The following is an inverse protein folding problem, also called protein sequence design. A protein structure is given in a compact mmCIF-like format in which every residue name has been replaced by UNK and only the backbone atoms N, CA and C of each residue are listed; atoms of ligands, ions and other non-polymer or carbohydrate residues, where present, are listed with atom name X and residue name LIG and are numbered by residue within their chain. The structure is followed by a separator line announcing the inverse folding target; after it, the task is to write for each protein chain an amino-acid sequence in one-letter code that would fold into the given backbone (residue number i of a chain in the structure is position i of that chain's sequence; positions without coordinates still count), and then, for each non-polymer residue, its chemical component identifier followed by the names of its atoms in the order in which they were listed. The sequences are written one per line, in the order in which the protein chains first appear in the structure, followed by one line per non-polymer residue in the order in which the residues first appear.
data_IF_277591487911
#
_entry.id   IF_277591487911
#
_cell.length_a   1.000
_cell.length_b   1.000
_cell.length_c   1.000
_cell.angle_alpha   90.00
_cell.angle_beta   90.00
_cell.angle_gamma   90.00
#
_symmetry.space_group_name_H-M   'P 1'
#
loop_
_entity.id
_entity.type
_entity.pdbx_description
1 polymer ?
#
# COMPACT_ATOMS: atom_id res chain seq x y z
N UNK A 1 4.13 1.05 -12.91
CA UNK A 1 4.58 2.18 -11.92
C UNK A 1 5.77 3.16 -12.90
N UNK A 2 5.28 4.53 -13.19
CA UNK A 2 6.01 5.32 -14.46
C UNK A 2 7.58 5.51 -14.15
N UNK A 3 8.34 4.51 -14.84
CA UNK A 3 9.37 4.79 -14.80
C UNK A 3 9.46 6.39 -15.32
N UNK A 4 10.34 7.46 -14.66
CA UNK A 4 10.95 8.66 -15.62
C UNK A 4 11.79 8.64 -16.38
N UNK A 5 12.73 7.66 -16.21
CA UNK A 5 13.30 7.39 -17.24
C UNK A 5 12.76 6.32 -18.81
N UNK A 6 12.47 5.92 -18.26
CA UNK A 6 11.48 5.00 -19.75
C UNK A 6 10.54 6.55 -20.24
N UNK A 7 9.77 7.05 -19.48
CA UNK A 7 9.08 8.29 -19.80
C UNK A 7 10.03 9.34 -20.33
N UNK A 8 10.81 9.28 -19.82
CA UNK A 8 12.03 10.54 -20.72
C UNK A 8 12.14 9.60 -22.22
N UNK A 9 13.08 8.40 -22.14
CA UNK A 9 13.37 7.92 -23.44
C UNK A 9 12.36 7.78 -24.46
N UNK A 10 11.06 7.71 -24.09
CA UNK A 10 9.66 7.15 -24.86
C UNK A 10 9.60 8.17 -25.61
N UNK A 11 9.71 9.60 -25.11
CA UNK A 11 9.39 10.83 -25.24
C UNK A 11 10.51 11.23 -26.48
N UNK A 12 11.99 11.28 -26.24
CA UNK A 12 13.09 11.16 -27.19
C UNK A 12 12.95 10.30 -28.04
N UNK A 13 12.19 8.99 -28.55
CA UNK A 13 12.05 8.19 -29.38
C UNK A 13 10.79 8.37 -29.85
N UNK A 14 9.62 9.11 -29.56
CA UNK A 14 8.57 9.15 -30.25
C UNK A 14 8.18 8.47 -30.21
N UNK A 15 8.13 7.74 -29.51
CA UNK A 15 7.20 6.17 -29.28
C UNK A 15 5.69 6.90 -28.15
N UNK A 16 4.85 5.70 -28.98
CA UNK A 16 3.52 6.01 -28.35
C UNK A 16 3.30 5.14 -26.84
N UNK A 17 3.03 6.50 -26.28
CA UNK A 17 3.25 6.72 -24.49
C UNK A 17 1.84 6.30 -24.15
N UNK A 18 1.56 4.67 -23.23
CA UNK A 18 0.99 3.94 -23.14
C UNK A 18 0.31 4.29 -21.27
N UNK A 19 -0.85 5.53 -21.17
CA UNK A 19 -0.67 6.05 -19.99
C UNK A 19 -0.69 5.00 -18.94
N UNK A 20 -0.51 5.37 -17.65
CA UNK A 20 -0.89 4.34 -16.50
C UNK A 20 -2.75 5.12 -16.49
N UNK A 21 -3.46 4.29 -16.82
CA UNK A 21 -4.92 4.51 -16.26
C UNK A 21 -5.41 4.03 -14.99
N UNK A 22 -4.72 4.90 -13.94
CA UNK A 22 -5.51 4.39 -12.67
C UNK A 22 -4.97 5.57 -11.30
N UNK A 23 -5.72 5.71 -10.34
CA UNK A 23 -4.77 6.02 -9.55
C UNK A 23 -4.09 5.37 -8.39
N UNK A 24 -2.84 5.80 -7.79
CA UNK A 24 -2.23 5.13 -6.79
C UNK A 24 -2.11 5.61 -5.32
N UNK A 25 -2.60 4.48 -4.76
CA UNK A 25 -2.83 5.21 -3.14
C UNK A 25 -2.34 4.37 -2.13
N UNK A 26 -1.20 5.25 -1.71
CA UNK A 26 -0.17 4.77 -0.47
C UNK A 26 -1.26 4.64 0.73
N UNK A 27 -1.44 3.49 1.36
CA UNK A 27 -2.71 3.86 2.45
C UNK A 27 -1.57 3.26 4.07
N UNK A 28 -1.83 4.27 4.49
CA UNK A 28 -0.62 3.66 6.09
C UNK A 28 -2.00 3.32 6.55
N UNK A 29 -2.42 2.19 7.10
CA UNK A 29 -3.11 1.61 8.02
C UNK A 29 -3.20 1.65 9.54
N UNK A 30 -2.10 1.33 9.88
CA UNK A 30 -1.45 1.70 11.48
C UNK A 30 -0.34 2.82 11.13
N UNK A 31 -0.03 3.18 12.35
CA UNK A 31 1.17 4.24 12.57
C UNK A 31 2.23 3.26 13.93
N UNK A 32 1.72 1.78 14.46
CA UNK A 32 2.30 1.22 15.51
C UNK A 32 3.78 0.60 14.26
N UNK A 33 4.62 0.74 14.77
CA UNK A 33 5.88 0.02 14.03
C UNK A 33 7.05 -0.13 15.12
N UNK A 34 7.85 -1.71 14.90
CA UNK A 34 8.70 -1.76 15.92
C UNK A 34 10.30 -1.38 15.64
N UNK A 35 10.00 -0.21 14.71
CA UNK A 35 11.35 0.48 14.64
C UNK A 35 11.24 1.66 15.06
N UNK A 36 12.38 2.87 15.01
CA UNK A 36 12.57 3.92 15.49
C UNK A 36 13.33 5.21 14.56
N UNK A 37 12.89 5.00 13.64
CA UNK A 37 14.09 5.07 12.11
C UNK A 37 14.02 6.81 12.24
N UNK A 38 15.09 7.71 12.44
CA UNK A 38 15.48 8.67 12.53
C UNK A 38 14.78 9.34 11.25
N UNK A 39 14.33 8.91 10.21
CA UNK A 39 14.27 9.51 9.17
C UNK A 39 12.96 9.07 8.93
N UNK A 40 12.10 8.92 9.86
CA UNK A 40 10.56 8.62 9.57
C UNK A 40 9.78 9.62 9.89
N UNK A 41 9.10 9.83 8.56
CA UNK A 41 8.43 10.86 8.30
C UNK A 41 7.08 11.01 9.07
N UNK A 42 6.57 9.63 9.62
CA UNK A 42 5.40 9.56 10.03
C UNK A 42 5.88 9.61 11.93
N UNK A 43 6.63 9.50 12.20
CA UNK A 43 7.29 9.35 13.39
C UNK A 43 6.40 8.04 14.09
N UNK A 44 6.40 7.10 13.48
CA UNK A 44 5.76 5.84 14.07
C UNK A 44 6.45 5.44 14.90
N UNK A 45 5.90 4.76 16.15
CA UNK A 45 5.81 4.42 17.48
C UNK A 45 5.18 3.31 18.01
N UNK A 46 5.89 2.24 18.70
CA UNK A 46 5.07 0.91 19.27
C UNK A 46 3.53 1.74 20.12
N UNK A 47 3.42 2.60 20.39
CA UNK A 47 2.43 3.08 21.53
C UNK A 47 1.05 3.36 20.44
N UNK A 48 0.67 3.60 19.09
CA UNK A 48 -0.32 3.73 18.37
C UNK A 48 -1.61 2.96 18.42
N UNK A 49 -2.55 3.49 18.85
CA UNK A 49 -3.82 2.58 19.71
C UNK A 49 -4.68 2.58 18.38
N UNK A 50 -5.17 3.68 17.89
CA UNK A 50 -6.40 3.84 16.69
C UNK A 50 -5.55 3.16 15.08
N UNK A 51 -6.56 1.80 15.05
CA UNK A 51 -7.13 1.37 13.92
C UNK A 51 -8.08 1.49 13.36
N UNK A 52 -8.23 1.63 11.82
CA UNK A 52 -9.66 1.42 11.62
C UNK A 52 -10.22 0.05 11.58
N UNK A 53 -11.55 0.12 11.64
CA UNK A 53 -12.38 -1.02 11.68
C UNK A 53 -12.47 -1.91 10.64
N UNK A 54 -13.14 -3.03 10.83
CA UNK A 54 -13.49 -3.97 9.64
C UNK A 54 -14.45 -3.23 8.90
N UNK A 55 -15.15 -2.59 9.37
CA UNK A 55 -16.44 -1.72 8.61
C UNK A 55 -15.97 -1.08 8.22
N UNK A 56 -14.91 0.11 8.08
CA UNK A 56 -14.34 1.11 7.92
C UNK A 56 -13.75 0.93 6.75
N UNK A 57 -12.51 0.21 6.91
CA UNK A 57 -12.05 -0.68 5.78
C UNK A 57 -12.83 -0.95 4.77
N UNK A 58 -13.37 -1.61 4.85
CA UNK A 58 -14.75 -1.85 3.68
C UNK A 58 -15.40 -0.95 3.12
N UNK A 59 -15.55 0.69 3.74
CA UNK A 59 -16.24 1.55 3.21
C UNK A 59 -15.21 2.31 2.66
N UNK A 60 -14.05 2.34 2.83
CA UNK A 60 -13.02 3.25 2.14
C UNK A 60 -12.68 2.51 0.64
N UNK A 61 -12.69 0.96 0.74
CA UNK A 61 -12.73 0.19 -0.55
C UNK A 61 -13.63 0.48 -1.31
N UNK A 62 -15.36 0.69 -0.47
CA UNK A 62 -16.09 1.47 -1.79
C UNK A 62 -16.12 2.77 -2.32
N UNK A 63 -14.99 3.63 -1.87
CA UNK A 63 -14.83 4.80 -2.04
C UNK A 63 -13.64 4.63 -2.75
N UNK A 64 -12.55 4.15 -2.61
CA UNK A 64 -11.76 4.13 -3.43
C UNK A 64 -12.21 3.26 -4.98
N UNK A 65 -13.05 2.26 -5.30
CA UNK A 65 -13.86 2.30 -6.04
C UNK A 65 -14.12 3.26 -7.47
N UNK A 66 -15.28 4.04 -6.52
CA UNK A 66 -15.72 5.34 -6.92
C UNK A 66 -15.28 6.44 -7.58
N UNK A 67 -13.76 6.20 -6.73
CA UNK A 67 -12.32 7.50 -7.30
C UNK A 67 -11.42 6.52 -8.49
N UNK A 68 -11.93 5.45 -8.88
CA UNK A 68 -10.92 4.79 -9.80
C UNK A 68 -9.70 4.57 -9.62
N UNK A 69 -9.26 4.21 -8.31
CA UNK A 69 -7.97 3.32 -7.79
C UNK A 69 -7.84 2.35 -8.50
N UNK A 70 -6.70 2.12 -8.84
CA UNK A 70 -6.27 0.76 -9.26
C UNK A 70 -4.89 0.39 -8.96
N UNK A 71 -4.24 0.99 -8.09
CA UNK A 71 -3.32 0.51 -7.02
C UNK A 71 -3.24 0.91 -5.68
N UNK A 72 -2.98 -0.01 -5.07
CA UNK A 72 -2.89 0.27 -3.44
C UNK A 72 -1.97 -0.53 -2.98
N UNK A 73 -0.90 0.76 -2.62
CA UNK A 73 0.35 0.17 -1.13
C UNK A 73 -0.02 -0.02 0.25
N UNK A 74 -0.09 -1.26 0.65
CA UNK A 74 -0.05 -1.47 1.94
C UNK A 74 1.22 -1.09 2.80
N UNK A 75 0.59 0.53 3.86
CA UNK A 75 1.91 1.24 4.33
C UNK A 75 1.47 1.30 5.67
N UNK A 76 1.96 2.36 6.44
CA UNK A 76 1.76 2.55 7.50
C UNK A 76 3.69 3.14 8.58
N UNK A 77 3.38 2.41 9.86
CA UNK A 77 4.37 2.36 10.63
C UNK A 77 4.97 0.59 9.96
N UNK A 78 4.63 -0.35 10.65
CA UNK A 78 4.81 -1.44 9.78
C UNK A 78 3.47 -2.53 9.81
N UNK A 79 3.26 -2.32 8.75
CA UNK A 79 2.05 -3.07 8.37
C UNK A 79 1.90 -4.33 8.85
N UNK A 80 2.89 -5.05 8.76
CA UNK A 80 2.87 -6.57 9.33
C UNK A 80 3.05 -6.69 10.72
N UNK A 81 2.54 -5.86 11.38
CA UNK A 81 1.88 -6.03 13.24
C UNK A 81 0.64 -5.73 13.29
N UNK A 82 -0.04 -5.09 11.89
CA UNK A 82 -1.23 -5.77 11.83
C UNK A 82 -2.05 -6.98 11.76
N UNK A 83 -2.78 -7.43 12.30
CA UNK A 83 -3.65 -8.58 12.86
C UNK A 83 -4.32 -9.12 11.40
N UNK A 84 -4.96 -8.60 10.38
CA UNK A 84 -6.05 -8.30 9.28
C UNK A 84 -5.45 -7.97 8.52
N UNK A 85 -4.21 -7.67 8.35
CA UNK A 85 -3.28 -7.12 7.14
C UNK A 85 -3.73 -8.22 5.93
N UNK A 86 -3.53 -9.73 5.91
CA UNK A 86 -3.78 -10.24 4.54
C UNK A 86 -5.13 -10.48 4.28
N UNK A 87 -5.84 -10.18 5.39
CA UNK A 87 -7.71 -10.25 5.37
C UNK A 87 -7.52 -8.84 3.87
N UNK A 88 -7.11 -7.78 4.43
CA UNK A 88 -7.80 -6.67 3.86
C UNK A 88 -6.88 -6.73 2.48
N UNK A 89 -5.52 -7.04 1.94
CA UNK A 89 -4.92 -7.72 1.07
C UNK A 89 -5.84 -8.34 0.17
N UNK A 90 -6.36 -8.96 1.11
CA UNK A 90 -7.87 -10.38 -0.15
C UNK A 90 -8.64 -9.34 -0.41
N UNK A 91 -9.38 -8.80 0.46
CA UNK A 91 -10.33 -8.12 0.21
C UNK A 91 -10.34 -7.00 -0.95
N UNK A 92 -8.93 -6.02 -0.94
CA UNK A 92 -8.55 -5.52 -2.15
C UNK A 92 -8.44 -6.15 -3.25
N UNK A 93 -7.59 -6.96 -3.21
CA UNK A 93 -7.44 -8.36 -4.69
C UNK A 93 -8.63 -8.51 -5.39
N UNK A 94 -9.84 -9.29 -4.29
CA UNK A 94 -10.99 -9.38 -4.60
C UNK A 94 -12.00 -8.39 -5.42
N UNK A 95 -11.74 -7.58 -4.48
CA UNK A 95 -12.76 -6.02 -4.86
C UNK A 95 -12.01 -5.98 -6.41
N UNK A 96 -11.04 -6.16 -7.04
CA UNK A 96 -10.52 -5.70 -8.61
C UNK A 96 -9.10 -5.07 -8.41
N UNK A 97 -8.51 -4.12 -6.90
CA UNK A 97 -7.32 -3.75 -6.73
C UNK A 97 -5.63 -4.29 -6.99
N UNK A 98 -5.15 -3.86 -7.22
CA UNK A 98 -3.62 -4.55 -7.27
C UNK A 98 -3.18 -3.98 -5.93
N UNK A 99 -2.30 -4.98 -5.56
CA UNK A 99 -1.92 -4.54 -4.22
C UNK A 99 -0.37 -4.77 -4.30
N UNK A 100 0.54 -3.79 -3.52
CA UNK A 100 1.63 -3.79 -2.84
C UNK A 100 2.14 -3.76 -1.42
N UNK A 101 2.72 -4.08 -1.00
CA UNK A 101 3.42 -4.39 0.58
C UNK A 101 4.76 -2.78 0.49
N UNK A 102 4.78 -2.48 1.65
CA UNK A 102 5.78 -1.33 2.37
C UNK A 102 6.04 -1.79 3.61
N UNK A 103 6.72 -2.54 3.87
CA UNK A 103 7.51 -3.54 4.77
C UNK A 103 9.10 -2.79 5.22
N UNK A 104 9.06 -3.17 6.54
CA UNK A 104 10.66 -2.98 7.36
C UNK A 104 11.27 -4.38 6.61
N UNK A 105 10.68 -5.29 6.73
CA UNK A 105 11.05 -6.85 6.33
C UNK A 105 11.04 -7.64 6.92
N UNK A 106 11.68 -6.79 8.51
CA UNK A 106 11.52 -8.11 9.79
C UNK A 106 10.95 -8.84 10.33
N UNK A 107 9.49 -8.69 9.41
CA UNK A 107 8.93 -10.03 9.80
C UNK A 107 8.06 -10.69 9.13
N UNK A 108 8.97 -10.94 7.80
CA UNK A 108 8.67 -11.82 6.95
C UNK A 108 9.14 -13.16 6.91
N UNK A 109 8.51 -14.16 7.46
CA UNK A 109 8.71 -15.45 8.07
C UNK A 109 8.14 -16.87 7.04
N UNK A 110 8.41 -17.63 7.06
CA UNK A 110 8.36 -18.83 6.41
C UNK A 110 6.76 -19.01 5.94
N UNK A 111 5.75 -18.90 7.49
CA UNK A 111 4.50 -19.49 7.41
C UNK A 111 3.66 -18.32 6.80
N UNK A 112 4.41 -16.84 6.06
CA UNK A 112 3.62 -15.65 5.57
C UNK A 112 3.83 -15.12 4.51
N UNK A 113 5.04 -15.40 4.22
CA UNK A 113 5.67 -15.11 2.78
C UNK A 113 4.45 -15.30 1.04
N UNK A 114 3.98 -16.31 1.49
CA UNK A 114 2.94 -16.34 0.23
C UNK A 114 1.38 -16.35 0.78
N UNK A 115 1.43 -15.70 1.82
CA UNK A 115 0.24 -14.95 1.58
C UNK A 115 0.23 -13.43 0.75
#
# INVERSE_FOLDING_TARGET
MLRLSELVRDSLLGREKKPFRGLILIWNLTNRCNLHCAHCYSSASGGAVEELTQERIREVIEDLKREKVRYVILSGGEPLLRKDIFDIARTLKDAGFKTSLSTNGLLIEEDNVQE
#
